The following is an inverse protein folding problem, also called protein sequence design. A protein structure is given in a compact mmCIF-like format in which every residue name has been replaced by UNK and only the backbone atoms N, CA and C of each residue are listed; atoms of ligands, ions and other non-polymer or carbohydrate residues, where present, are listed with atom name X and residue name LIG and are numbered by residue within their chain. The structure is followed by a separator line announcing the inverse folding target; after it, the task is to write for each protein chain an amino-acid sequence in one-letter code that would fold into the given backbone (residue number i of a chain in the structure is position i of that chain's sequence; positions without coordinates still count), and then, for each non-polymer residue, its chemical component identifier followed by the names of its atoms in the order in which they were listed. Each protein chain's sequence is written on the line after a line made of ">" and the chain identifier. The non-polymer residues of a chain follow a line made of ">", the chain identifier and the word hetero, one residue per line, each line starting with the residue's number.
data_IF_854585096914
#
_entry.id   IF_854585096914
#
_cell.length_a   1.000
_cell.length_b   1.000
_cell.length_c   1.000
_cell.angle_alpha   90.00
_cell.angle_beta   90.00
_cell.angle_gamma   90.00
#
_symmetry.space_group_name_H-M   'P 1'
#
loop_
_entity.id
_entity.type
_entity.pdbx_description
1 polymer ?
#
# COMPACT_ATOMS: atom_id res chain seq x y z
N UNK A 1 13.39 -17.65 10.85
CA UNK A 1 14.47 -16.88 11.50
C UNK A 1 14.44 -17.69 12.66
N UNK A 2 15.69 -18.20 13.21
CA UNK A 2 16.00 -18.66 14.43
C UNK A 2 15.23 -17.50 15.51
N UNK A 3 14.75 -18.50 16.88
CA UNK A 3 14.57 -16.97 18.09
C UNK A 3 12.84 -16.53 17.74
N UNK A 4 11.90 -17.52 16.70
CA UNK A 4 11.16 -16.05 16.79
C UNK A 4 10.00 -17.48 16.11
N UNK A 5 8.77 -16.99 16.70
CA UNK A 5 8.30 -15.84 17.52
C UNK A 5 8.33 -15.88 18.46
N UNK A 6 8.61 -14.76 19.41
CA UNK A 6 9.20 -14.46 20.81
C UNK A 6 8.19 -13.40 21.64
N UNK A 7 7.56 -13.42 23.20
CA UNK A 7 6.90 -12.83 24.06
C UNK A 7 7.47 -11.11 23.86
N UNK A 8 6.71 -10.61 23.39
CA UNK A 8 7.51 -9.08 22.92
C UNK A 8 7.63 -8.47 24.48
N UNK A 9 7.33 -8.86 25.54
CA UNK A 9 8.15 -8.41 27.14
C UNK A 9 8.93 -9.03 27.46
N UNK A 10 9.66 -10.28 26.78
CA UNK A 10 11.12 -10.67 26.29
C UNK A 10 12.18 -9.57 26.31
N UNK A 11 12.15 -9.06 24.65
CA UNK A 11 12.85 -7.91 24.10
C UNK A 11 12.72 -6.46 25.07
N UNK A 12 11.10 -6.25 24.75
CA UNK A 12 11.08 -4.92 25.53
C UNK A 12 10.17 -5.56 26.93
N UNK A 13 10.92 -5.21 27.92
CA UNK A 13 10.66 -5.28 29.43
C UNK A 13 9.52 -4.30 29.64
N UNK A 14 9.03 -4.73 30.39
CA UNK A 14 7.85 -3.69 30.98
C UNK A 14 6.86 -2.80 29.91
N UNK A 15 7.04 -4.22 28.71
CA UNK A 15 6.15 -3.18 27.61
C UNK A 15 4.70 -4.40 27.77
N UNK A 16 3.72 -3.98 27.97
CA UNK A 16 2.61 -5.30 27.92
C UNK A 16 2.11 -5.65 26.83
N UNK A 17 1.54 -7.33 26.84
CA UNK A 17 1.49 -7.98 25.02
C UNK A 17 0.15 -6.81 24.45
N UNK A 18 -0.15 -7.52 22.93
CA UNK A 18 -1.08 -6.83 22.20
C UNK A 18 -1.26 -5.19 22.45
N UNK A 19 0.03 -4.52 22.25
CA UNK A 19 0.28 -3.00 21.61
C UNK A 19 -1.07 -2.74 20.53
N UNK A 20 -1.26 -1.20 20.47
CA UNK A 20 -2.37 -0.77 19.12
C UNK A 20 -1.21 -0.58 18.45
N UNK A 21 -0.16 0.61 18.68
CA UNK A 21 0.86 1.10 18.10
C UNK A 21 2.16 1.09 18.35
N UNK A 22 3.17 1.28 17.20
CA UNK A 22 4.39 1.68 17.54
C UNK A 22 4.78 2.54 16.62
N UNK A 23 5.61 3.91 17.05
CA UNK A 23 7.01 4.27 16.14
C UNK A 23 8.43 4.22 16.44
N UNK A 24 8.82 4.77 15.68
CA UNK A 24 10.34 5.74 15.94
C UNK A 24 10.38 7.36 16.11
N UNK A 25 10.54 7.98 16.73
CA UNK A 25 10.29 9.18 16.66
C UNK A 25 11.33 10.14 16.33
N UNK A 26 11.37 11.31 16.46
CA UNK A 26 12.54 12.52 15.99
C UNK A 26 14.16 12.29 16.54
N UNK A 27 13.93 11.41 17.59
CA UNK A 27 14.85 11.10 18.28
C UNK A 27 15.54 9.89 18.78
N UNK A 28 15.33 9.07 17.84
CA UNK A 28 15.02 7.65 17.25
C UNK A 28 15.30 6.94 18.49
N UNK A 29 13.89 7.10 19.62
CA UNK A 29 12.93 6.37 20.62
C UNK A 29 11.71 5.82 20.03
N UNK A 30 11.89 4.62 20.36
CA UNK A 30 10.38 3.73 20.48
C UNK A 30 9.21 4.02 21.38
N UNK A 31 8.21 4.34 20.59
CA UNK A 31 7.24 5.31 21.28
C UNK A 31 6.01 4.26 21.00
N UNK A 32 5.69 3.61 22.09
CA UNK A 32 4.72 2.36 22.25
C UNK A 32 3.24 2.94 22.35
N UNK A 33 2.06 2.29 21.92
CA UNK A 33 0.38 2.53 22.53
C UNK A 33 0.22 1.29 22.85
N UNK A 34 -0.78 1.70 23.72
CA UNK A 34 -1.83 0.70 24.15
C UNK A 34 -3.02 1.15 25.48
N UNK A 35 -3.92 1.38 24.73
CA UNK A 35 -5.52 2.46 24.99
C UNK A 35 -4.90 3.72 25.06
N UNK A 36 -5.34 3.82 26.49
CA UNK A 36 -4.90 5.18 27.03
C UNK A 36 -3.48 5.67 27.54
N UNK A 37 -2.85 4.72 27.46
CA UNK A 37 -1.13 4.46 27.51
C UNK A 37 -0.57 4.60 26.38
N UNK A 38 1.08 5.43 26.96
CA UNK A 38 1.95 4.96 26.05
C UNK A 38 3.74 5.21 27.19
N UNK A 39 4.27 4.14 26.02
CA UNK A 39 5.68 3.87 26.87
C UNK A 39 6.70 4.73 26.01
N UNK A 40 7.77 5.22 26.52
CA UNK A 40 9.12 5.66 25.68
C UNK A 40 10.59 4.83 25.84
N UNK A 41 10.72 3.53 24.65
CA UNK A 41 12.12 3.18 24.47
C UNK A 41 13.15 3.56 24.35
N UNK A 42 14.26 3.87 24.67
CA UNK A 42 15.40 4.22 23.95
C UNK A 42 16.30 2.89 24.25
N UNK A 43 16.78 2.66 22.54
CA UNK A 43 17.14 1.25 22.17
C UNK A 43 16.34 0.29 22.32
N UNK A 44 16.59 -1.26 23.58
CA UNK A 44 15.62 -1.91 24.54
C UNK A 44 15.75 -1.50 25.79
N UNK A 45 15.55 0.04 26.16
CA UNK A 45 15.72 0.36 27.40
C UNK A 45 14.24 1.01 27.89
N UNK A 46 13.22 0.71 28.69
CA UNK A 46 12.19 1.48 29.38
C UNK A 46 13.02 2.86 30.13
N UNK A 47 12.41 4.04 29.34
CA UNK A 47 12.61 5.52 30.06
C UNK A 47 11.64 5.44 31.47
N UNK A 48 12.33 6.50 32.27
CA UNK A 48 11.72 6.53 33.58
C UNK A 48 10.51 7.32 33.97
N UNK A 49 9.85 6.88 34.69
CA UNK A 49 8.41 7.55 34.78
C UNK A 49 7.38 7.27 33.45
N UNK A 50 7.47 6.22 32.54
CA UNK A 50 6.27 5.06 31.86
C UNK A 50 6.11 3.64 32.48
N UNK A 51 4.54 3.88 31.93
CA UNK A 51 3.87 4.48 30.70
C UNK A 51 3.27 5.80 31.77
N UNK A 52 3.20 6.79 30.86
CA UNK A 52 2.12 7.80 31.20
C UNK A 52 0.93 7.80 30.19
N UNK A 53 0.04 8.75 30.52
CA UNK A 53 -1.57 8.68 29.93
C UNK A 53 -1.30 9.64 28.79
N UNK A 54 -1.74 9.18 27.42
CA UNK A 54 -1.74 9.75 26.12
C UNK A 54 -2.36 11.58 26.07
N UNK A 55 -2.86 12.36 27.55
CA UNK A 55 -3.02 13.53 27.50
C UNK A 55 -2.00 13.85 27.70
N UNK A 56 -0.58 13.39 28.19
CA UNK A 56 0.69 13.96 28.75
C UNK A 56 1.53 13.76 27.59
N UNK A 57 1.14 13.33 26.33
CA UNK A 57 2.20 12.82 25.36
C UNK A 57 2.34 14.34 24.57
N UNK A 58 1.11 14.76 24.23
CA UNK A 58 1.28 16.71 23.74
C UNK A 58 -0.30 17.06 23.87
N UNK A 59 -0.69 18.44 23.48
CA UNK A 59 -1.83 18.98 23.09
C UNK A 59 -2.53 19.07 21.92
N UNK A 60 -4.00 18.50 22.19
CA UNK A 60 -4.37 17.97 20.94
C UNK A 60 -4.73 16.50 20.37
N UNK A 61 -4.09 15.58 21.46
CA UNK A 61 -3.70 14.22 21.07
C UNK A 61 -5.28 13.46 21.27
N UNK A 62 -5.75 12.38 20.54
CA UNK A 62 -7.35 11.62 20.33
C UNK A 62 -7.08 11.05 22.16
N UNK A 63 -8.46 11.57 22.88
CA UNK A 63 -8.40 11.12 24.07
C UNK A 63 -8.60 9.30 24.21
N UNK A 64 -8.21 8.58 23.23
CA UNK A 64 -9.04 6.74 23.53
C UNK A 64 -8.04 5.91 23.26
N UNK A 65 -7.16 6.22 22.31
CA UNK A 65 -6.10 5.33 21.34
C UNK A 65 -5.39 6.02 19.90
N UNK A 66 -4.04 5.18 20.02
CA UNK A 66 -3.68 5.39 18.68
C UNK A 66 -3.75 4.11 18.14
N UNK A 67 -4.36 3.76 16.32
CA UNK A 67 -4.29 3.13 15.94
C UNK A 67 -2.99 2.43 14.75
N UNK A 68 -2.20 3.85 14.72
CA UNK A 68 -0.91 3.23 13.71
C UNK A 68 -0.32 4.85 14.39
N UNK A 69 1.01 4.83 14.09
CA UNK A 69 1.63 6.60 14.31
C UNK A 69 3.17 6.25 13.00
N UNK A 70 3.12 6.92 12.43
CA UNK A 70 4.44 7.23 11.79
C UNK A 70 5.39 8.36 11.92
N UNK A 71 6.26 8.59 11.56
CA UNK A 71 7.65 9.65 11.24
C UNK A 71 7.43 9.90 10.21
N UNK A 72 7.42 11.26 9.58
CA UNK A 72 8.32 11.61 8.82
C UNK A 72 9.29 12.40 8.69
N UNK A 73 10.04 11.99 8.32
CA UNK A 73 11.64 13.20 8.73
C UNK A 73 11.50 13.92 7.59
N UNK A 74 11.10 13.84 6.14
CA UNK A 74 11.55 14.76 5.38
C UNK A 74 10.61 16.01 5.59
N UNK A 75 9.42 16.10 6.17
CA UNK A 75 8.62 17.24 6.94
C UNK A 75 8.95 17.51 7.86
N UNK A 76 9.31 16.85 9.38
CA UNK A 76 9.46 16.91 10.17
C UNK A 76 8.08 16.58 10.88
N UNK A 77 7.35 15.92 10.96
CA UNK A 77 6.12 15.72 11.40
C UNK A 77 5.85 14.28 11.85
N UNK A 78 5.23 13.58 12.75
CA UNK A 78 4.64 12.64 13.55
C UNK A 78 3.09 12.65 12.88
N UNK A 79 2.82 11.28 11.97
CA UNK A 79 1.52 11.27 11.65
C UNK A 79 0.79 10.21 12.39
N UNK A 80 -0.65 10.53 13.46
CA UNK A 80 -1.31 9.20 14.30
C UNK A 80 -2.49 9.03 13.17
N UNK A 81 -3.25 7.79 13.20
CA UNK A 81 -4.46 7.27 12.90
C UNK A 81 -4.85 6.89 13.50
N UNK A 82 -6.43 7.06 13.80
CA UNK A 82 -7.53 6.49 14.19
C UNK A 82 -9.15 6.57 13.36
N UNK A 83 -9.54 5.20 13.36
CA UNK A 83 -11.01 5.48 12.32
C UNK A 83 -10.93 5.99 11.04
N UNK A 84 -11.15 7.06 10.55
CA UNK A 84 -11.92 7.66 9.31
C UNK A 84 -11.14 8.83 9.45
N UNK A 85 -9.87 9.03 10.42
CA UNK A 85 -9.55 10.43 10.42
C UNK A 85 -7.61 10.08 10.92
N UNK A 86 -7.09 11.54 10.58
CA UNK A 86 -5.64 11.76 10.99
C UNK A 86 -5.42 12.80 11.45
N UNK A 87 -4.06 12.62 12.47
CA UNK A 87 -3.65 14.22 13.14
C UNK A 87 -2.00 14.26 12.74
N UNK A 88 -1.71 15.11 12.44
CA UNK A 88 -0.25 15.63 12.42
C UNK A 88 0.12 16.26 13.40
N UNK A 89 1.08 15.56 13.98
CA UNK A 89 1.86 16.10 15.15
C UNK A 89 2.95 16.74 15.16
N UNK A 90 3.26 18.01 16.40
CA UNK A 90 4.63 18.46 16.02
C UNK A 90 5.39 18.10 17.32
N UNK A 91 6.63 17.15 17.37
CA UNK A 91 7.25 16.94 18.13
C UNK A 91 8.16 17.93 19.00
N UNK A 92 8.62 18.75 18.25
CA UNK A 92 9.37 20.07 18.97
C UNK A 92 8.68 20.80 19.52
N UNK A 93 7.39 21.35 18.92
CA UNK A 93 6.68 22.11 19.67
C UNK A 93 5.61 20.95 21.08
N UNK A 94 5.33 19.62 20.80
CA UNK A 94 4.72 18.92 21.56
C UNK A 94 2.93 19.07 21.41
N UNK A 95 2.66 19.71 20.22
CA UNK A 95 1.29 20.02 19.94
C UNK A 95 0.95 19.77 18.59
N UNK A 96 -0.33 19.15 18.76
CA UNK A 96 -1.43 19.09 17.12
C UNK A 96 -0.68 20.16 16.17
N UNK A 97 -0.68 20.11 15.25
CA UNK A 97 -0.91 21.03 13.97
C UNK A 97 -2.32 21.83 13.74
N UNK A 98 -2.43 22.96 13.91
CA UNK A 98 -3.87 23.50 13.55
C UNK A 98 -4.85 23.21 12.11
N UNK A 99 -5.81 23.09 12.87
CA UNK A 99 -6.98 22.42 11.64
C UNK A 99 -6.97 20.56 11.25
N UNK A 100 -6.70 20.40 12.29
CA UNK A 100 -6.22 18.83 12.60
C UNK A 100 -7.04 18.56 13.72
N UNK A 101 -7.78 17.39 13.58
CA UNK A 101 -7.80 16.20 12.73
C UNK A 101 -8.77 16.11 11.76
N UNK A 102 -7.58 15.44 10.35
CA UNK A 102 -8.56 15.83 9.04
C UNK A 102 -8.70 14.21 8.54
N UNK A 103 -9.75 14.00 7.84
CA UNK A 103 -10.42 12.59 6.86
C UNK A 103 -9.09 11.79 6.72
N UNK A 104 -8.89 10.98 6.76
CA UNK A 104 -8.09 9.56 6.36
C UNK A 104 -7.85 9.73 4.46
N UNK A 105 -8.89 9.83 3.87
CA UNK A 105 -9.16 10.44 2.46
C UNK A 105 -8.48 11.48 1.28
N UNK A 106 -7.93 12.02 2.48
CA UNK A 106 -6.00 13.03 1.62
C UNK A 106 -5.31 11.77 1.47
N UNK A 107 -4.58 10.50 2.13
CA UNK A 107 -3.83 9.71 1.98
C UNK A 107 -4.95 9.11 0.74
N UNK A 108 -4.67 9.40 -0.34
CA UNK A 108 -5.67 8.30 -1.03
C UNK A 108 -5.49 7.15 -1.35
N UNK A 109 -6.27 6.37 -1.41
CA UNK A 109 -5.84 4.73 -1.48
C UNK A 109 -5.74 4.33 0.07
N UNK A 110 -5.35 5.02 0.76
CA UNK A 110 -5.05 4.25 2.48
C UNK A 110 -6.27 3.73 2.72
N UNK A 111 -6.94 2.94 3.54
CA UNK A 111 -8.11 2.51 4.15
C UNK A 111 -8.26 3.04 5.23
N UNK A 112 -9.43 3.51 5.97
CA UNK A 112 -9.55 3.91 7.12
C UNK A 112 -9.24 2.66 8.11
N UNK A 113 -8.50 3.23 9.68
CA UNK A 113 -8.06 2.81 10.50
C UNK A 113 -6.63 1.21 9.96
N UNK A 114 -5.78 2.43 9.43
CA UNK A 114 -4.64 1.39 9.17
C UNK A 114 -4.27 0.60 10.85
N UNK A 115 -3.36 -0.77 10.60
CA UNK A 115 -3.30 -1.44 12.14
C UNK A 115 -1.69 -0.87 12.01
N UNK A 116 -0.96 -0.40 11.15
CA UNK A 116 0.70 0.27 11.23
C UNK A 116 0.86 0.79 9.97
N UNK A 117 2.23 1.45 9.93
CA UNK A 117 3.13 2.35 9.25
C UNK A 117 3.90 2.21 9.01
N UNK A 118 5.14 2.27 8.12
CA UNK A 118 6.36 2.60 8.33
C UNK A 118 6.81 3.31 7.36
N UNK A 119 7.97 3.89 7.24
CA UNK A 119 8.60 4.71 5.76
C UNK A 119 9.81 3.96 5.34
N UNK A 120 9.73 3.67 3.91
CA UNK A 120 10.70 3.42 3.09
C UNK A 120 11.65 4.97 2.76
N UNK A 121 12.45 5.62 3.30
CA UNK A 121 12.86 6.66 2.97
C UNK A 121 13.57 6.64 1.95
N UNK A 122 14.27 5.23 1.72
CA UNK A 122 15.33 5.31 0.55
C UNK A 122 14.89 5.35 -0.67
N UNK A 123 13.58 4.38 -0.52
CA UNK A 123 12.80 4.73 -2.01
C UNK A 123 11.50 5.65 -2.04
N UNK A 124 11.69 6.51 -0.82
CA UNK A 124 10.36 7.29 -0.76
C UNK A 124 8.61 7.35 -0.51
N UNK A 125 8.71 6.04 0.02
CA UNK A 125 7.66 4.98 -0.09
C UNK A 125 6.93 5.41 1.43
N UNK A 126 5.58 5.24 1.93
CA UNK A 126 5.29 4.59 2.83
C UNK A 126 4.61 3.59 2.78
N UNK A 127 4.42 2.48 3.78
CA UNK A 127 3.56 1.18 3.56
C UNK A 127 2.54 1.07 4.99
N UNK A 128 1.50 0.91 4.79
CA UNK A 128 0.55 1.07 5.62
C UNK A 128 0.12 -0.57 5.30
N UNK A 129 -0.27 -1.12 6.78
CA UNK A 129 -0.92 -2.32 6.77
C UNK A 129 -2.15 -2.45 7.43
N UNK A 130 -3.22 -3.18 7.14
CA UNK A 130 -4.45 -3.33 7.46
C UNK A 130 -4.59 -5.08 7.39
N UNK A 131 -5.23 -5.74 8.50
CA UNK A 131 -5.54 -7.56 8.58
C UNK A 131 -4.48 -8.12 7.82
N UNK A 132 -4.32 -8.43 6.69
CA UNK A 132 -3.31 -9.32 6.13
C UNK A 132 -2.80 -8.84 4.75
N UNK A 133 -2.99 -7.31 4.64
CA UNK A 133 -2.68 -6.30 3.39
C UNK A 133 -2.00 -5.31 3.69
N UNK A 134 -1.27 -5.02 2.76
CA UNK A 134 -0.17 -3.94 2.70
C UNK A 134 -0.64 -2.78 1.73
N UNK A 135 -0.35 -1.54 1.76
CA UNK A 135 -0.55 -0.36 0.60
C UNK A 135 0.99 0.09 0.85
N UNK A 136 1.15 0.02 -0.59
CA UNK A 136 2.20 1.11 -0.98
C UNK A 136 1.79 2.64 -1.21
N UNK A 137 1.75 3.39 -0.50
CA UNK A 137 2.01 4.68 -0.46
C UNK A 137 3.26 5.71 -1.02
N UNK A 138 2.55 6.15 -1.97
CA UNK A 138 4.00 7.05 -2.88
C UNK A 138 4.06 8.59 -1.71
N UNK A 139 4.98 8.49 -1.44
CA UNK A 139 5.23 10.34 -0.36
C UNK A 139 5.14 11.26 -1.62
N UNK A 140 5.70 11.20 -2.97
CA UNK A 140 5.61 11.96 -3.68
C UNK A 140 4.34 13.10 -4.15
N UNK A 141 3.25 11.48 -4.83
CA UNK A 141 2.52 11.75 -5.25
C UNK A 141 1.06 11.63 -4.76
N UNK A 142 1.65 11.44 -3.04
CA UNK A 142 0.34 11.31 -2.07
C UNK A 142 -0.66 10.39 -2.69
N UNK A 143 -0.44 9.16 -3.34
CA UNK A 143 -1.41 8.01 -3.65
C UNK A 143 -0.67 7.02 -3.17
N UNK A 144 -1.58 5.91 -2.87
CA UNK A 144 -1.45 4.39 -3.00
C UNK A 144 -0.47 4.01 -4.51
N UNK A 145 0.21 3.45 -4.81
CA UNK A 145 0.49 2.96 -6.15
C UNK A 145 -0.40 1.90 -6.93
N UNK A 146 -0.39 1.56 -7.95
CA UNK A 146 -1.55 0.99 -8.87
C UNK A 146 -0.90 -0.58 -8.16
N UNK A 147 -2.25 -1.69 -8.38
CA UNK A 147 -1.77 -3.01 -7.91
C UNK A 147 -1.62 -3.42 -6.97
N UNK A 148 -2.04 -2.51 -5.50
CA UNK A 148 -2.25 -2.46 -4.31
C UNK A 148 -3.50 -2.29 -3.52
N UNK A 149 -3.99 -2.95 -2.88
CA UNK A 149 -3.18 -3.61 -1.70
C UNK A 149 -2.54 -5.07 -1.98
N UNK A 150 -1.43 -5.58 -1.78
CA UNK A 150 -0.75 -6.87 -1.80
C UNK A 150 -0.97 -7.64 -0.75
N UNK A 151 -0.28 -9.08 -0.31
CA UNK A 151 -0.57 -9.72 0.81
C UNK A 151 0.65 -10.15 1.38
N UNK A 152 0.61 -9.34 2.61
CA UNK A 152 1.90 -9.41 3.94
C UNK A 152 2.22 -10.34 3.98
N UNK A 153 1.25 -11.83 3.74
CA UNK A 153 1.65 -13.16 4.50
C UNK A 153 2.78 -13.13 3.39
N UNK A 154 2.44 -13.35 1.75
CA UNK A 154 3.40 -13.70 1.15
C UNK A 154 4.12 -12.80 0.33
N UNK A 155 4.29 -11.12 0.51
CA UNK A 155 5.32 -10.41 0.58
C UNK A 155 6.13 -9.83 1.73
N UNK A 156 5.77 -10.23 2.49
CA UNK A 156 6.67 -10.07 3.66
C UNK A 156 6.95 -11.26 4.71
N UNK A 157 5.94 -12.34 4.77
CA UNK A 157 5.93 -13.62 5.55
C UNK A 157 6.70 -14.24 5.23
N UNK A 158 7.01 -14.14 3.61
CA UNK A 158 7.40 -15.59 2.94
C UNK A 158 6.65 -16.72 2.78
N UNK A 159 5.14 -16.67 3.18
CA UNK A 159 3.92 -17.75 3.25
C UNK A 159 3.68 -17.82 1.41
N UNK A 160 3.97 -19.32 1.22
CA UNK A 160 3.60 -19.86 0.03
C UNK A 160 1.86 -20.17 0.27
N UNK A 161 1.16 -19.58 -0.24
CA UNK A 161 -0.45 -19.96 -0.61
C UNK A 161 -0.16 -21.19 -1.43
N UNK A 162 0.10 -22.19 -0.86
CA UNK A 162 -0.30 -23.73 -1.18
C UNK A 162 -1.89 -23.66 -1.34
N UNK A 163 -2.24 -23.93 -3.18
CA UNK A 163 -3.31 -23.84 -3.64
C UNK A 163 -4.13 -24.89 -1.85
N UNK A 164 -5.43 -24.49 -1.24
CA UNK A 164 -6.06 -25.36 -0.68
C UNK A 164 -6.06 -26.78 -1.24
N UNK A 165 -5.26 -27.81 -0.22
CA UNK A 165 -5.63 -29.59 -0.71
C UNK A 165 -6.73 -29.32 -1.10
N UNK A 166 -6.77 -30.06 -2.16
CA UNK A 166 -9.02 -30.03 -2.24
C UNK A 166 -9.34 -31.37 -1.04
N UNK A 167 -10.61 -30.34 -0.64
CA UNK A 167 -11.22 -30.58 0.53
C UNK A 167 -11.32 -32.61 0.70
N UNK A 168 -11.18 -33.53 1.52
CA UNK A 168 -11.05 -34.57 1.44
C UNK A 168 -12.32 -35.07 1.13
N UNK A 169 -12.45 -35.83 0.02
CA UNK A 169 -14.16 -36.39 -0.26
C UNK A 169 -14.76 -36.90 0.61
N UNK A 170 -15.70 -36.94 1.40
CA UNK A 170 -16.46 -37.49 2.53
C UNK A 170 -16.36 -39.19 2.26
N UNK A 171 -16.14 -39.83 3.22
CA UNK A 171 -16.01 -41.56 3.00
C UNK A 171 -17.20 -41.91 2.21
N UNK A 172 -16.66 -42.66 0.49
CA UNK A 172 -18.03 -43.08 0.38
C UNK A 172 -18.54 -44.26 0.66
N UNK A 173 -19.46 -44.36 0.77
CA UNK A 173 -20.61 -45.13 0.69
C UNK A 173 -21.38 -45.32 -0.72
N UNK A 174 -21.89 -46.74 -1.38
CA UNK A 174 -22.73 -46.75 -2.37
C UNK A 174 -22.39 -46.23 -3.65
N UNK A 175 -21.24 -46.68 -4.39
CA UNK A 175 -20.84 -46.33 -6.02
C UNK A 175 -22.35 -45.84 -6.97
N UNK A 176 -21.90 -44.67 -7.53
CA UNK A 176 -22.54 -44.48 -8.95
C UNK A 176 -21.44 -44.19 -10.07
N UNK A 177 -21.61 -44.55 -11.00
CA UNK A 177 -20.60 -43.84 -12.29
C UNK A 177 -20.70 -43.08 -12.27
N UNK A 178 -19.81 -41.99 -12.08
CA UNK A 178 -19.87 -40.67 -12.69
C UNK A 178 -19.19 -40.91 -14.00
N UNK A 179 -19.75 -40.51 -14.82
CA UNK A 179 -19.43 -40.36 -16.29
C UNK A 179 -18.56 -39.04 -16.37
N UNK A 180 -17.58 -38.64 -16.35
CA UNK A 180 -16.82 -37.60 -16.25
C UNK A 180 -16.83 -36.95 -18.01
N UNK A 181 -17.55 -36.04 -18.13
CA UNK A 181 -17.64 -35.38 -19.50
C UNK A 181 -16.44 -34.88 -19.25
N UNK A 182 -15.30 -34.93 -20.52
CA UNK A 182 -14.20 -34.52 -20.66
C UNK A 182 -14.27 -33.60 -21.08
N UNK A 183 -14.84 -31.94 -20.82
CA UNK A 183 -14.97 -30.69 -21.19
C UNK A 183 -13.53 -30.22 -22.40
N UNK A 184 -13.74 -30.01 -23.78
CA UNK A 184 -12.80 -29.81 -24.86
C UNK A 184 -12.05 -28.94 -24.59
N UNK A 185 -10.74 -29.48 -23.99
CA UNK A 185 -9.85 -28.05 -23.80
C UNK A 185 -9.07 -28.09 -25.49
N UNK A 186 -9.10 -29.11 -25.95
CA UNK A 186 -8.59 -28.86 -27.71
C UNK A 186 -9.72 -27.92 -28.69
N UNK A 187 -10.71 -27.92 -28.30
CA UNK A 187 -11.45 -26.87 -28.67
C UNK A 187 -11.13 -25.38 -28.78
N UNK A 188 -10.90 -25.18 -27.29
CA UNK A 188 -10.69 -23.55 -26.99
C UNK A 188 -9.29 -23.36 -27.29
N UNK A 189 -8.39 -23.62 -27.35
CA UNK A 189 -6.89 -23.79 -27.86
C UNK A 189 -6.83 -23.97 -29.50
N UNK A 190 -7.81 -24.60 -29.97
CA UNK A 190 -7.97 -24.15 -31.80
C UNK A 190 -8.26 -22.91 -31.99
N UNK A 191 -9.50 -22.57 -31.07
CA UNK A 191 -10.35 -21.31 -31.39
C UNK A 191 -9.16 -19.80 -31.17
N UNK A 192 -8.53 -20.12 -30.27
CA UNK A 192 -7.42 -18.98 -30.02
C UNK A 192 -6.48 -18.92 -30.77
N UNK A 193 -5.89 -20.13 -31.41
CA UNK A 193 -5.13 -20.45 -32.73
C UNK A 193 -6.00 -19.79 -33.82
N UNK A 194 -7.10 -19.82 -34.14
CA UNK A 194 -7.64 -18.61 -35.69
C UNK A 194 -8.51 -17.59 -35.54
N UNK A 195 -8.65 -17.63 -33.87
CA UNK A 195 -9.10 -16.15 -33.81
C UNK A 195 -8.03 -14.82 -33.51
N UNK A 196 -6.65 -15.23 -32.79
CA UNK A 196 -5.77 -14.51 -33.30
C UNK A 196 -5.52 -14.08 -34.46
N UNK A 197 -4.82 -14.59 -35.30
CA UNK A 197 -4.75 -14.31 -37.01
C UNK A 197 -5.57 -13.45 -37.17
N UNK A 198 -6.91 -13.95 -37.29
CA UNK A 198 -7.69 -13.18 -38.04
C UNK A 198 -8.09 -12.12 -37.70
N UNK A 199 -8.57 -11.41 -36.18
CA UNK A 199 -8.35 -9.95 -35.46
C UNK A 199 -7.11 -9.62 -36.02
N UNK A 200 -5.42 -9.83 -35.87
CA UNK A 200 -4.76 -9.20 -36.73
C UNK A 200 -4.61 -9.00 -38.04
N UNK A 201 -4.77 -9.92 -38.51
CA UNK A 201 -5.44 -9.42 -40.38
C UNK A 201 -6.23 -8.19 -40.06
N UNK A 202 -7.47 -8.21 -39.65
CA UNK A 202 -8.71 -7.01 -39.62
C UNK A 202 -8.02 -5.87 -39.55
N UNK A 203 -6.68 -5.99 -38.20
CA UNK A 203 -6.37 -4.69 -37.81
C UNK A 203 -5.29 -3.88 -39.17
N UNK A 204 -5.05 -5.28 -39.68
CA UNK A 204 -3.93 -4.51 -40.81
C UNK A 204 -4.40 -4.14 -41.83
N UNK A 205 -6.11 -4.81 -42.29
CA UNK A 205 -6.44 -4.33 -43.07
C UNK A 205 -7.18 -2.77 -42.73
N UNK A 206 -7.06 -2.53 -41.76
CA UNK A 206 -8.48 -1.01 -41.30
C UNK A 206 -6.99 -0.47 -41.75
N UNK A 207 -5.68 -0.50 -40.99
CA UNK A 207 -5.08 -0.09 -41.65
C UNK A 207 -4.47 0.43 -43.09
N UNK A 208 -4.06 0.12 -43.59
CA UNK A 208 -4.21 -0.17 -45.01
C UNK A 208 -5.49 0.61 -45.43
N UNK A 209 -6.41 0.60 -44.86
CA UNK A 209 -7.70 0.94 -45.28
C UNK A 209 -7.40 2.54 -44.89
N UNK A 210 -6.68 2.70 -43.90
CA UNK A 210 -6.79 4.63 -43.21
C UNK A 210 -5.80 4.98 -44.27
N UNK A 211 -4.63 4.35 -44.19
CA UNK A 211 -3.29 5.09 -45.36
C UNK A 211 -4.03 5.19 -46.37
N UNK A 212 -4.57 4.00 -47.34
CA UNK A 212 -5.63 4.48 -48.20
C UNK A 212 -6.30 5.67 -48.60
N UNK A 213 -6.98 5.91 -47.70
CA UNK A 213 -8.59 6.88 -47.35
C UNK A 213 -6.99 8.13 -47.18
N UNK A 214 -6.30 8.29 -46.41
CA UNK A 214 -5.11 9.22 -46.34
C UNK A 214 -4.38 9.65 -47.67
N UNK A 215 -4.19 8.84 -48.62
CA UNK A 215 -4.02 8.92 -50.03
C UNK A 215 -4.60 9.41 -50.56
N UNK A 216 -6.00 8.97 -50.61
CA UNK A 216 -7.00 9.55 -51.21
C UNK A 216 -7.82 10.67 -51.20
N UNK A 217 -7.76 10.90 -49.84
CA UNK A 217 -7.94 12.54 -48.51
C UNK A 217 -6.08 13.71 -49.57
N UNK A 218 -6.19 13.68 -50.65
CA UNK A 218 -5.09 14.23 -50.84
C UNK A 218 -4.30 15.67 -49.72
N UNK A 219 -3.25 15.32 -49.49
CA UNK A 219 -2.80 16.51 -48.44
C UNK A 219 -3.52 17.94 -48.70
N UNK A 220 -3.62 18.27 -47.36
CA UNK A 220 -4.14 19.39 -46.79
C UNK A 220 -3.56 20.27 -46.95
N UNK A 221 -3.49 21.16 -48.16
CA UNK A 221 -2.77 22.61 -48.48
C UNK A 221 -3.40 23.20 -47.73
N UNK A 222 -2.73 23.94 -46.34
CA UNK A 222 -2.61 25.01 -45.84
C UNK A 222 -1.13 25.86 -45.38
N UNK A 223 -1.72 27.19 -45.93
CA UNK A 223 -0.65 28.17 -46.00
C UNK A 223 -0.46 28.94 -44.69
N UNK A 224 0.78 29.59 -43.89
CA UNK A 224 0.67 30.29 -43.29
C UNK A 224 2.17 30.65 -42.05
N UNK A 225 3.07 30.71 -42.36
CA UNK A 225 3.65 32.03 -42.53
C UNK A 225 4.38 32.79 -41.34
N UNK A 226 5.59 33.06 -41.11
CA UNK A 226 6.72 33.59 -40.11
C UNK A 226 6.19 32.57 -38.80
N UNK A 227 7.16 32.73 -37.78
CA UNK A 227 8.68 33.45 -37.65
C UNK A 227 9.81 32.66 -36.87
N UNK A 228 10.99 33.00 -36.54
CA UNK A 228 11.60 34.15 -36.82
C UNK A 228 13.32 33.88 -37.06
N UNK A 229 14.33 34.18 -37.23
CA UNK A 229 15.64 33.69 -37.80
C UNK A 229 16.28 33.77 -36.39
N UNK A 230 17.52 32.94 -36.91
CA UNK A 230 18.74 32.99 -36.16
C UNK A 230 19.44 32.44 -37.42
N UNK A 231 20.89 33.22 -37.20
CA UNK A 231 22.19 32.74 -38.14
C UNK A 231 22.35 31.37 -38.72
N UNK A 232 23.06 31.66 -39.30
CA UNK A 232 24.46 31.32 -39.97
C UNK A 232 25.01 31.18 -41.43
N UNK A 233 26.44 32.11 -41.62
CA UNK A 233 27.60 31.51 -42.76
C UNK A 233 27.69 31.75 -43.87
N UNK A 234 28.11 32.94 -44.54
CA UNK A 234 28.88 33.59 -45.69
C UNK A 234 27.70 33.32 -46.67
#
# INVERSE_FOLDING_TARGET
>A
MPGYPMLISVFWRGLPPKIDAVYENSEGKFVFFKGKQFWVFKDTVLQSGYPKDISQFGHGMPAQSIETAVWWEDVAKTYFFKGDRYWRYNEEMRTMDPGYPKPVTVWRGVPDSPQGAFVDKANGFTYFYKAKEYWKFNNQFLRVEPGYPRSVLKDFMGCELTPAAPARPPADDGGSDVVIELDNEANTVKAIAIVIPCVLALCLLVLVYTVVQFKRKGTPRHILYCKRSMQEWV
#
